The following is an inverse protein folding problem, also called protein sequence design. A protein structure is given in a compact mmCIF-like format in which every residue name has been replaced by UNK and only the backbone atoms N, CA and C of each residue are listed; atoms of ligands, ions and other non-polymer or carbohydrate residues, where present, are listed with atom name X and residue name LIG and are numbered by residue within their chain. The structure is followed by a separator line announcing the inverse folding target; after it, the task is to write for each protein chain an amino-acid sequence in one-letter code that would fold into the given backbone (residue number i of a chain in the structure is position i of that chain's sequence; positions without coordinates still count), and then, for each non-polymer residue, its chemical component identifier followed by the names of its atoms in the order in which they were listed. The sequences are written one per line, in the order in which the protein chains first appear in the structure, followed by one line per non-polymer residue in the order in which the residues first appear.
data_IF_179741047630
#
_entry.id   IF_179741047630
#
_cell.length_a   1.000
_cell.length_b   1.000
_cell.length_c   1.000
_cell.angle_alpha   90.00
_cell.angle_beta   90.00
_cell.angle_gamma   90.00
#
_symmetry.space_group_name_H-M   'P 1'
#
loop_
_entity.id
_entity.type
_entity.pdbx_description
1 polymer ?
#
# COMPACT_ATOMS: atom_id res chain seq x y z
N UNK A 1 8.57 18.82 -4.85
CA UNK A 1 8.40 17.47 -4.77
C UNK A 1 7.56 17.00 -5.48
N UNK A 2 7.72 16.53 -7.17
CA UNK A 2 6.39 16.11 -7.87
C UNK A 2 5.96 14.53 -7.43
N UNK A 3 4.65 14.96 -7.11
CA UNK A 3 4.16 13.63 -6.98
C UNK A 3 3.74 12.46 -8.07
N UNK A 4 3.95 10.99 -7.73
CA UNK A 4 3.94 10.44 -8.65
C UNK A 4 2.48 10.37 -9.47
N UNK A 5 2.35 10.86 -10.79
CA UNK A 5 1.17 10.40 -11.08
C UNK A 5 0.48 9.31 -11.42
N UNK A 6 1.59 8.02 -11.37
CA UNK A 6 1.03 6.67 -11.41
C UNK A 6 0.09 6.42 -10.06
N UNK A 7 0.98 6.44 -8.90
CA UNK A 7 0.56 6.32 -7.73
C UNK A 7 -1.30 7.31 -7.36
N UNK A 8 -0.86 8.66 -7.82
CA UNK A 8 -2.12 8.97 -7.51
C UNK A 8 -3.26 8.80 -8.59
N UNK A 9 -3.25 8.36 -10.13
CA UNK A 9 -4.06 7.59 -10.21
C UNK A 9 -4.62 6.26 -10.11
N UNK A 10 -3.31 5.73 -10.11
CA UNK A 10 -4.04 4.10 -8.68
C UNK A 10 -5.10 4.16 -7.59
N UNK A 11 -4.49 5.21 -6.61
CA UNK A 11 -5.22 5.65 -5.63
C UNK A 11 -6.94 6.24 -6.11
N UNK A 12 -6.80 7.24 -7.17
CA UNK A 12 -8.15 7.49 -7.45
C UNK A 12 -9.01 6.02 -8.02
N UNK A 13 -8.31 5.02 -8.65
CA UNK A 13 -9.15 4.12 -9.23
C UNK A 13 -9.53 3.30 -7.84
N UNK A 14 -8.58 3.08 -6.94
CA UNK A 14 -8.93 2.68 -5.57
C UNK A 14 -10.15 2.98 -5.01
N UNK A 15 -9.86 4.48 -4.76
CA UNK A 15 -11.26 5.03 -4.71
C UNK A 15 -13.13 4.67 -4.79
N UNK A 16 -13.10 4.04 -6.33
CA UNK A 16 -14.19 3.85 -6.96
C UNK A 16 -14.06 2.16 -7.41
N UNK A 17 -13.11 1.38 -6.67
CA UNK A 17 -13.46 0.00 -6.56
C UNK A 17 -14.09 -0.52 -5.62
N UNK A 18 -14.92 -1.43 -6.00
CA UNK A 18 -16.14 -1.94 -4.91
C UNK A 18 -15.63 -3.19 -4.25
N UNK A 19 -14.32 -3.70 -4.36
CA UNK A 19 -13.46 -4.86 -3.38
C UNK A 19 -12.22 -3.89 -2.29
N UNK A 20 -12.75 -2.79 -2.45
CA UNK A 20 -11.72 -1.79 -1.83
C UNK A 20 -12.48 -0.96 -0.62
N UNK A 21 -12.53 -0.80 0.25
CA UNK A 21 -13.36 0.19 1.77
C UNK A 21 -11.92 1.04 2.16
N UNK A 22 -11.89 2.50 1.75
CA UNK A 22 -11.26 3.29 2.30
C UNK A 22 -11.44 3.35 3.39
N UNK A 23 -9.99 3.29 4.74
CA UNK A 23 -9.89 3.03 5.83
C UNK A 23 -10.13 4.34 6.35
N UNK A 24 -10.87 3.95 7.88
CA UNK A 24 -11.43 5.55 8.46
C UNK A 24 -10.53 5.92 9.05
N UNK A 25 -9.53 6.14 9.43
CA UNK A 25 -8.30 6.59 9.96
C UNK A 25 -7.50 7.44 8.64
N UNK A 26 -8.19 7.21 7.12
CA UNK A 26 -7.80 7.98 6.36
C UNK A 26 -8.49 9.29 6.68
N UNK A 27 -9.04 9.52 7.73
CA UNK A 27 -10.19 10.99 7.38
C UNK A 27 -9.81 11.71 8.55
N UNK A 28 -8.65 10.94 9.49
CA UNK A 28 -8.51 11.39 10.91
C UNK A 28 -7.09 11.53 10.84
N UNK A 29 -6.77 12.77 10.24
CA UNK A 29 -5.58 13.22 9.88
C UNK A 29 -4.30 12.77 10.04
N UNK A 30 -4.51 10.93 8.78
CA UNK A 30 -3.87 10.27 8.82
C UNK A 30 -2.77 10.42 7.59
N UNK A 31 -1.84 11.72 7.81
CA UNK A 31 -0.86 11.74 6.47
C UNK A 31 -1.26 12.13 4.89
N UNK A 32 -1.49 13.10 4.37
CA UNK A 32 -1.63 13.55 2.95
C UNK A 32 -0.92 12.68 1.94
N UNK A 33 0.44 11.56 2.81
CA UNK A 33 1.35 10.90 1.77
C UNK A 33 1.33 9.38 1.89
N UNK A 34 0.32 9.11 2.52
CA UNK A 34 -0.28 7.56 2.19
C UNK A 34 -1.37 7.70 2.27
N UNK A 35 -2.01 6.84 1.11
CA UNK A 35 -3.67 6.16 1.11
C UNK A 35 -3.55 4.91 1.62
N UNK A 36 -4.89 4.76 2.35
CA UNK A 36 -4.96 3.30 2.97
C UNK A 36 -6.73 2.81 2.69
N UNK A 37 -6.55 1.31 1.69
CA UNK A 37 -7.63 0.85 1.73
C UNK A 37 -7.82 -0.87 2.36
N UNK A 38 -9.00 -1.28 2.99
CA UNK A 38 -8.89 -2.29 3.21
C UNK A 38 -9.68 -3.17 2.06
N UNK A 39 -8.97 -4.23 2.14
CA UNK A 39 -9.62 -5.21 1.13
C UNK A 39 -10.99 -6.24 1.72
N UNK A 40 -11.73 -6.65 0.97
CA UNK A 40 -12.87 -7.69 1.45
C UNK A 40 -12.96 -8.36 3.03
N UNK A 41 -11.29 -9.34 2.83
CA UNK A 41 -10.98 -9.84 4.13
C UNK A 41 -10.55 -8.68 5.12
N UNK A 42 -10.34 -7.52 5.33
CA UNK A 42 -10.35 -6.54 6.03
C UNK A 42 -8.52 -6.09 6.38
N UNK A 43 -7.94 -6.53 5.20
CA UNK A 43 -6.40 -6.28 4.92
C UNK A 43 -6.09 -4.54 4.88
N UNK A 44 -4.92 -4.35 5.26
CA UNK A 44 -4.85 -3.08 5.14
C UNK A 44 -3.73 -3.16 3.95
N UNK A 45 -4.04 -2.24 3.22
CA UNK A 45 -3.19 -1.86 1.76
C UNK A 45 -2.74 -0.19 1.75
N UNK A 46 -1.52 -0.17 1.91
CA UNK A 46 -1.16 1.34 2.24
C UNK A 46 -0.20 2.03 1.02
N UNK A 47 -1.01 2.97 -0.05
CA UNK A 47 -0.40 3.47 -1.21
C UNK A 47 0.69 4.70 -0.78
N UNK A 48 1.69 4.56 -1.09
CA UNK A 48 2.76 5.85 -1.17
C UNK A 48 2.52 7.29 -1.44
N UNK A 49 2.18 8.13 -1.03
CA UNK A 49 1.76 9.18 -2.37
C UNK A 49 2.92 10.02 -2.49
N UNK A 50 3.76 9.95 -1.19
CA UNK A 50 4.84 10.77 -1.22
C UNK A 50 6.20 10.30 -1.95
N UNK A 51 6.53 8.71 -1.99
CA UNK A 51 7.60 8.45 -2.49
C UNK A 51 7.86 8.86 -4.24
N UNK A 52 7.86 9.55 -4.55
CA UNK A 52 7.96 10.17 -5.57
C UNK A 52 8.30 9.29 -6.90
N UNK A 53 9.17 8.82 -7.19
CA UNK A 53 9.48 7.86 -8.31
C UNK A 53 9.52 6.15 -8.18
N UNK A 54 9.33 5.76 -6.78
CA UNK A 54 9.08 5.03 -6.76
C UNK A 54 7.90 3.90 -6.47
N UNK A 55 6.85 4.41 -6.63
CA UNK A 55 5.33 4.41 -6.49
C UNK A 55 5.23 2.91 -5.43
N UNK A 56 5.63 2.98 -4.05
CA UNK A 56 5.36 2.09 -2.89
C UNK A 56 4.20 1.37 -2.58
N UNK A 57 3.42 0.32 -2.66
CA UNK A 57 2.99 -0.28 -2.14
C UNK A 57 2.98 -1.12 -0.60
N UNK A 58 2.28 -0.72 0.38
CA UNK A 58 2.94 -1.44 1.39
C UNK A 58 1.98 -1.99 1.83
N UNK A 59 2.19 -3.73 2.13
CA UNK A 59 1.22 -4.65 2.79
C UNK A 59 1.56 -5.37 4.38
N UNK A 60 1.17 -5.31 4.87
CA UNK A 60 1.40 -7.00 5.86
C UNK A 60 2.06 -7.79 5.58
N UNK A 61 3.38 -8.30 5.97
CA UNK A 61 4.33 -9.24 5.78
C UNK A 61 3.40 -10.60 5.92
N UNK A 62 2.70 -11.03 6.89
CA UNK A 62 1.98 -11.94 6.74
C UNK A 62 1.12 -12.20 5.53
N UNK A 63 0.69 -11.32 4.75
CA UNK A 63 -0.21 -11.67 3.60
C UNK A 63 0.78 -11.21 2.07
N UNK A 64 1.88 -10.96 2.18
CA UNK A 64 2.17 -10.24 1.59
C UNK A 64 4.07 -10.68 1.27
N UNK A 65 4.22 -12.39 2.40
CA UNK A 65 5.86 -12.87 1.87
C UNK A 65 6.29 -13.01 0.89
N UNK A 66 7.85 -13.38 0.94
CA UNK A 66 8.50 -12.79 -0.14
C UNK A 66 8.36 -13.82 -1.20
N UNK A 67 7.16 -14.92 -1.34
CA UNK A 67 7.02 -15.37 -2.36
C UNK A 67 5.94 -15.24 -3.31
N UNK A 68 4.98 -13.98 -2.97
CA UNK A 68 3.63 -13.39 -3.36
C UNK A 68 4.18 -12.76 -4.76
N UNK A 69 3.90 -12.11 -5.74
CA UNK A 69 4.10 -11.63 -6.84
C UNK A 69 5.78 -11.60 -7.23
N UNK A 70 6.31 -12.74 -7.31
CA UNK A 70 7.69 -12.72 -7.45
C UNK A 70 8.74 -11.50 -8.36
N UNK A 71 8.06 -11.29 -9.60
CA UNK A 71 8.27 -10.73 -10.69
C UNK A 71 8.15 -9.44 -10.58
N UNK A 72 7.88 -8.72 -8.63
CA UNK A 72 7.43 -7.66 -8.79
C UNK A 72 9.00 -7.63 -7.49
N UNK A 73 9.85 -6.34 -7.82
CA UNK A 73 10.96 -5.80 -6.56
C UNK A 73 9.85 -5.30 -5.78
N UNK A 74 10.79 -5.62 -4.34
CA UNK A 74 10.45 -5.58 -3.29
C UNK A 74 11.39 -5.56 -2.05
N UNK A 75 10.92 -4.93 -0.58
CA UNK A 75 11.88 -4.85 0.52
C UNK A 75 10.63 -5.27 1.43
N UNK A 76 11.63 -6.46 2.25
CA UNK A 76 10.94 -6.23 3.48
C UNK A 76 11.13 -6.00 4.82
N UNK A 77 9.97 -5.18 5.51
CA UNK A 77 10.59 -4.40 6.68
C UNK A 77 10.47 -4.98 7.88
N UNK A 78 11.52 -5.25 8.65
CA UNK A 78 10.74 -5.72 10.36
C UNK A 78 9.66 -4.53 11.07
N UNK A 79 9.33 -5.09 12.13
CA UNK A 79 8.79 -4.44 13.04
C UNK A 79 9.35 -2.90 13.47
N UNK A 80 9.34 -2.08 12.62
CA UNK A 80 10.33 -1.23 13.77
C UNK A 80 9.53 -0.03 13.62
N UNK A 81 9.62 0.82 14.46
CA UNK A 81 8.49 2.18 14.86
C UNK A 81 9.67 3.40 13.77
N UNK A 82 10.39 2.64 13.81
CA UNK A 82 11.62 4.02 12.90
C UNK A 82 11.19 4.32 11.67
N UNK A 83 10.69 3.06 10.72
CA UNK A 83 10.70 3.25 9.31
C UNK A 83 9.45 3.19 9.01
N UNK A 84 8.45 2.81 9.68
CA UNK A 84 7.08 2.74 9.06
C UNK A 84 6.16 4.23 10.02
N UNK A 85 6.79 5.53 10.61
CA UNK A 85 6.35 6.12 11.51
C UNK A 85 5.14 6.99 10.39
N UNK A 86 5.56 6.93 9.13
CA UNK A 86 4.67 7.19 8.18
C UNK A 86 3.09 6.70 7.95
N UNK A 87 3.52 5.41 8.35
CA UNK A 87 2.46 4.43 8.36
C UNK A 87 0.87 4.63 9.82
N UNK A 88 0.41 5.79 9.67
CA UNK A 88 -0.42 5.60 11.06
C UNK A 88 -1.54 4.94 11.33
N UNK A 89 -1.26 3.60 10.82
CA UNK A 89 -2.73 2.70 10.86
C UNK A 89 -1.98 1.48 11.98
N UNK A 90 -3.15 1.05 12.91
CA UNK A 90 -2.70 0.28 13.60
C UNK A 90 -2.55 -1.23 12.58
N UNK A 91 -2.92 -1.58 12.02
CA UNK A 91 -2.51 -3.01 11.04
C UNK A 91 -1.56 -2.81 10.25
N UNK A 92 -0.12 -1.70 10.11
CA UNK A 92 0.31 -1.38 9.20
C UNK A 92 2.06 -0.71 10.74
N UNK A 93 1.25 0.32 11.42
CA UNK A 93 1.90 0.87 12.55
C UNK A 93 2.80 -0.11 13.19
N UNK A 94 4.28 -0.20 13.64
CA UNK A 94 4.98 -0.80 14.17
C UNK A 94 4.78 -2.89 13.68
N UNK A 95 4.47 -3.21 12.65
CA UNK A 95 4.13 -4.34 11.69
C UNK A 95 5.84 -4.78 10.88
N UNK A 96 5.41 -5.71 10.92
CA UNK A 96 6.45 -6.37 9.50
C UNK A 96 5.49 -5.73 8.19
N UNK A 97 6.59 -5.44 7.01
CA UNK A 97 5.65 -4.74 6.39
C UNK A 97 6.18 -5.40 5.09
N UNK A 98 5.85 -5.49 3.76
CA UNK A 98 6.53 -5.80 2.09
C UNK A 98 6.03 -4.13 1.48
N UNK A 99 7.51 -3.58 1.36
CA UNK A 99 7.49 -3.01 0.54
C UNK A 99 7.35 -3.28 -1.14
N UNK A 100 6.12 -3.13 -1.67
CA UNK A 100 6.41 -3.12 -3.38
C UNK A 100 6.99 -2.49 -4.24
N UNK A 101 8.07 -2.21 -4.69
CA UNK A 101 8.99 -1.14 -5.35
C UNK A 101 8.59 -1.44 -6.94
N UNK A 102 6.78 -0.75 -7.51
CA UNK A 102 6.42 -0.91 -8.74
C UNK A 102 7.08 0.05 -9.74
N UNK A 103 7.54 -0.30 -10.98
CA UNK A 103 8.40 0.26 -11.61
C UNK A 103 7.73 1.35 -12.82
N UNK A 104 6.56 0.64 -12.52
CA UNK A 104 4.85 1.60 -13.59
C UNK A 104 4.13 1.35 -12.81
N UNK A 105 2.79 1.53 -13.59
CA UNK A 105 1.26 1.63 -13.51
C UNK A 105 0.77 0.38 -13.81
N UNK A 106 1.12 -0.51 -14.19
CA UNK A 106 1.06 -1.94 -14.77
C UNK A 106 1.10 -2.65 -13.71
N UNK A 107 2.68 -2.93 -13.37
CA UNK A 107 2.87 -3.43 -12.14
C UNK A 107 2.31 -2.75 -10.55
N UNK A 108 1.77 -1.84 -10.49
CA UNK A 108 1.23 -0.94 -9.52
C UNK A 108 -0.52 -1.56 -8.85
N UNK A 109 -1.05 -1.85 -10.31
CA UNK A 109 -2.43 -2.48 -10.77
C UNK A 109 -2.29 -3.64 -10.19
N UNK A 110 -1.07 -4.41 -10.69
CA UNK A 110 -1.21 -6.10 -10.75
C UNK A 110 -1.06 -6.26 -9.06
N UNK A 111 -0.02 -5.67 -7.72
CA UNK A 111 0.09 -5.97 -6.57
C UNK A 111 -1.84 -4.90 -6.56
N UNK A 112 -2.45 -4.22 -6.42
CA UNK A 112 -3.17 -3.92 -5.96
C UNK A 112 -4.51 -4.63 -6.74
N UNK A 113 -5.03 -5.23 -7.70
CA UNK A 113 -5.86 -6.00 -8.09
C UNK A 113 -5.43 -7.73 -7.22
N UNK A 114 -4.58 -7.91 -7.42
CA UNK A 114 -3.96 -9.41 -6.25
C UNK A 114 -4.81 -9.05 -5.23
N UNK A 115 -4.25 -8.18 -4.36
CA UNK A 115 -4.84 -7.88 -2.82
C UNK A 115 -6.16 -7.61 -2.46
N UNK A 116 -6.63 -6.89 -3.44
CA UNK A 116 -8.36 -6.66 -3.63
C UNK A 116 -9.04 -7.37 -3.89
N UNK A 117 -8.21 -8.44 -4.80
CA UNK A 117 -9.05 -10.09 -5.34
C UNK A 117 -8.92 -10.78 -3.55
N UNK A 118 -8.51 -10.63 -3.15
CA UNK A 118 -8.10 -11.99 -1.55
C UNK A 118 -9.67 -12.01 -0.35
N UNK A 119 -10.17 -12.98 -0.54
CA UNK A 119 -11.25 -12.80 0.17
C UNK A 119 -11.20 -13.75 1.49
#
# INVERSE_FOLDING_TARGET
MAISKIIQSLNNSALHDKRLTPHPSRTVGGTQYISIFLNRRGDAMALDLSSGSNNAIFMPFAIAPARVLPAIDRTLYAADKSRNSNVNVPELQDRALTRFHCSGLGQARDVMNYFAELT
#
